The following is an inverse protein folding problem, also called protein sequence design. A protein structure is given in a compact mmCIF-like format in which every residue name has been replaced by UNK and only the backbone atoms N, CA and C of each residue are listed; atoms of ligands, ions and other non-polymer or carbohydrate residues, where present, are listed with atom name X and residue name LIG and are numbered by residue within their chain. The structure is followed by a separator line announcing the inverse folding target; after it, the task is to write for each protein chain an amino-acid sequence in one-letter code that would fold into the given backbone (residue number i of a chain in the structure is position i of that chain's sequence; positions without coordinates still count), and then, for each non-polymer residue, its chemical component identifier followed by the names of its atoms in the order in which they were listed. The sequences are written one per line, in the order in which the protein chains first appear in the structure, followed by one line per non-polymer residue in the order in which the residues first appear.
data_IF_620003993849
#
_entry.id   IF_620003993849
#
_cell.length_a   1.000
_cell.length_b   1.000
_cell.length_c   1.000
_cell.angle_alpha   90.00
_cell.angle_beta   90.00
_cell.angle_gamma   90.00
#
_symmetry.space_group_name_H-M   'P 1'
#
loop_
_entity.id
_entity.type
_entity.pdbx_description
1 polymer ?
#
# COMPACT_ATOMS: atom_id res chain seq x y z
N UNK A 1 13.53 -10.97 12.16
CA UNK A 1 11.58 -11.42 11.57
C UNK A 1 12.15 -10.00 10.76
N UNK A 2 11.23 -9.56 9.44
CA UNK A 2 11.05 -8.25 8.65
C UNK A 2 10.57 -7.44 9.58
N UNK A 3 9.52 -7.52 10.87
CA UNK A 3 9.16 -6.45 11.57
C UNK A 3 9.66 -5.49 12.37
N UNK A 4 11.07 -5.95 12.48
CA UNK A 4 12.09 -5.30 13.39
C UNK A 4 12.49 -4.04 12.78
N UNK A 5 12.40 -3.84 11.20
CA UNK A 5 12.53 -2.94 10.63
C UNK A 5 11.54 -1.98 9.63
N UNK A 6 10.55 -2.82 9.36
CA UNK A 6 9.24 -2.10 8.70
C UNK A 6 8.14 -3.15 9.19
N UNK A 7 7.49 -2.38 9.95
CA UNK A 7 6.24 -2.73 10.25
C UNK A 7 5.08 -2.59 9.92
N UNK A 8 5.23 -1.55 8.25
CA UNK A 8 4.48 -1.84 7.12
C UNK A 8 5.37 -1.55 5.83
N UNK A 9 5.14 -2.66 5.15
CA UNK A 9 5.87 -2.87 4.44
C UNK A 9 5.44 -2.25 2.75
N UNK A 10 4.20 -1.68 3.19
CA UNK A 10 3.80 -0.76 1.56
C UNK A 10 4.35 0.07 1.31
N UNK A 11 5.19 0.76 1.68
CA UNK A 11 6.52 1.69 1.11
C UNK A 11 7.75 0.99 0.61
N UNK A 12 8.18 0.34 1.27
CA UNK A 12 9.29 -0.76 0.35
C UNK A 12 8.28 -1.11 -0.69
N UNK A 13 7.64 -1.92 -0.70
CA UNK A 13 6.97 -2.28 -2.03
C UNK A 13 6.51 -1.54 -2.83
N UNK A 14 5.82 -0.68 -2.86
CA UNK A 14 5.77 0.65 -4.17
C UNK A 14 7.25 1.04 -4.58
N UNK A 15 8.11 1.37 -3.96
CA UNK A 15 9.63 1.58 -4.09
C UNK A 15 10.50 0.65 -5.02
N UNK A 16 9.69 -0.64 -4.51
CA UNK A 16 10.29 -2.03 -5.34
C UNK A 16 9.30 -1.91 -7.01
N UNK A 17 7.88 -1.46 -6.72
CA UNK A 17 7.38 -1.69 -7.77
C UNK A 17 7.69 -0.69 -8.77
N UNK A 18 8.11 0.69 -8.63
CA UNK A 18 8.60 1.59 -8.95
C UNK A 18 9.73 0.92 -10.00
N UNK A 19 10.89 0.49 -9.24
CA UNK A 19 12.18 -0.28 -9.72
C UNK A 19 11.77 -1.06 -10.83
N UNK A 20 11.11 -2.14 -10.88
CA UNK A 20 10.48 -2.68 -11.82
C UNK A 20 9.97 -2.11 -13.05
N UNK A 21 8.72 -1.41 -12.56
CA UNK A 21 8.18 -0.61 -13.64
C UNK A 21 7.94 0.46 -13.34
N UNK A 22 9.24 1.37 -14.00
CA UNK A 22 9.30 2.76 -13.97
C UNK A 22 8.20 3.82 -14.35
N UNK A 23 7.71 3.08 -15.63
CA UNK A 23 6.75 4.04 -16.66
C UNK A 23 5.68 3.06 -16.60
N UNK A 24 5.09 2.35 -15.10
CA UNK A 24 3.96 2.05 -14.94
C UNK A 24 3.71 2.31 -13.63
N UNK A 25 2.18 2.97 -14.16
CA UNK A 25 1.97 4.23 -12.66
C UNK A 25 1.04 2.93 -11.70
N UNK A 26 0.99 3.05 -10.65
CA UNK A 26 0.56 2.22 -9.29
C UNK A 26 -1.09 2.40 -9.74
N UNK A 27 -1.92 1.37 -9.73
CA UNK A 27 -2.86 1.54 -10.59
C UNK A 27 -4.12 1.59 -8.86
N UNK A 28 -3.67 0.70 -7.80
CA UNK A 28 -4.36 0.56 -6.70
C UNK A 28 -3.39 -0.10 -5.60
N UNK A 29 -3.18 0.03 -4.10
CA UNK A 29 -2.23 -0.29 -2.91
C UNK A 29 -3.50 -0.87 -1.78
N UNK A 30 -3.56 -1.64 -1.70
CA UNK A 30 -4.13 -2.48 -0.46
C UNK A 30 -3.32 -2.37 0.61
N UNK A 31 -3.46 -2.09 1.61
CA UNK A 31 -2.27 -2.28 2.62
C UNK A 31 -3.13 -3.08 4.10
N UNK A 32 -2.57 -4.33 4.47
CA UNK A 32 -3.94 -4.85 5.86
C UNK A 32 -2.72 -4.62 6.89
N UNK A 33 -3.56 -4.36 7.81
CA UNK A 33 -3.08 -4.15 9.15
C UNK A 33 -3.52 -5.47 10.10
N UNK A 34 -2.71 -5.80 11.16
CA UNK A 34 -3.27 -6.88 12.11
C UNK A 34 -3.69 -6.12 13.29
N UNK A 35 -4.64 -5.15 12.92
CA UNK A 35 -5.32 -4.18 14.31
C UNK A 35 -4.61 -3.46 14.51
N UNK A 36 -5.13 -2.31 15.59
CA UNK A 36 -5.09 -1.35 16.78
C UNK A 36 -5.69 -1.25 17.76
N UNK A 37 -4.59 -1.08 18.79
CA UNK A 37 -5.17 -0.77 19.89
C UNK A 37 -5.01 1.17 20.16
N UNK A 38 -6.47 1.66 20.50
CA UNK A 38 -6.55 2.93 20.92
C UNK A 38 -5.72 2.95 22.32
N UNK A 39 -4.35 3.23 22.69
CA UNK A 39 -4.12 3.62 24.06
C UNK A 39 -4.53 4.99 24.33
N UNK A 40 -5.46 6.26 24.56
CA UNK A 40 -5.57 6.93 24.73
C UNK A 40 -4.52 7.86 25.26
N UNK A 41 -3.97 8.17 24.29
CA UNK A 41 -2.91 9.49 24.98
C UNK A 41 -1.74 9.95 24.08
N UNK A 42 -1.58 9.64 22.88
CA UNK A 42 -0.74 10.12 22.22
C UNK A 42 -1.33 11.06 20.24
N UNK A 43 -1.50 12.17 21.08
CA UNK A 43 -1.82 13.18 19.58
C UNK A 43 -0.46 13.90 19.75
N UNK A 44 0.37 13.96 18.55
CA UNK A 44 1.17 14.92 18.15
C UNK A 44 1.42 15.25 16.61
N UNK A 45 0.79 16.26 16.52
CA UNK A 45 0.73 17.24 15.28
C UNK A 45 1.85 17.94 15.33
N UNK A 46 2.49 18.21 14.20
CA UNK A 46 3.92 19.32 14.11
C UNK A 46 4.73 18.91 13.03
N UNK A 47 4.25 20.02 11.73
CA UNK A 47 5.03 20.05 10.73
C UNK A 47 6.08 20.27 10.84
N UNK A 48 7.37 19.59 10.06
CA UNK A 48 8.23 20.16 9.99
C UNK A 48 9.37 19.25 8.56
N UNK A 49 9.33 19.37 7.54
CA UNK A 49 10.48 18.94 6.38
C UNK A 49 10.91 17.49 6.08
N UNK A 50 10.19 17.27 4.97
CA UNK A 50 10.03 16.52 4.13
C UNK A 50 11.37 15.48 4.01
N UNK A 51 12.62 15.83 3.91
CA UNK A 51 13.54 15.30 3.11
C UNK A 51 14.18 15.11 4.50
N UNK A 52 13.98 15.10 5.50
CA UNK A 52 14.33 15.19 7.08
C UNK A 52 13.59 14.06 7.85
N UNK A 53 12.13 13.83 7.49
CA UNK A 53 11.49 12.73 7.85
C UNK A 53 11.50 11.42 6.82
N UNK A 54 12.14 11.73 5.93
CA UNK A 54 12.88 10.20 4.73
C UNK A 54 13.86 9.27 5.72
N UNK A 55 15.00 10.31 5.96
CA UNK A 55 15.99 9.38 6.84
C UNK A 55 15.46 9.28 8.37
N UNK A 56 14.27 9.52 9.12
CA UNK A 56 14.01 9.11 10.09
C UNK A 56 12.68 8.42 9.88
N UNK A 57 12.30 8.09 8.81
CA UNK A 57 11.14 7.20 8.39
C UNK A 57 11.97 5.73 8.42
N UNK A 58 13.34 5.68 7.97
CA UNK A 58 14.21 4.39 8.29
C UNK A 58 14.30 3.99 10.02
N UNK A 59 14.15 4.82 10.79
CA UNK A 59 14.01 4.89 12.41
C UNK A 59 12.62 4.69 12.79
N UNK A 60 11.56 5.24 11.85
CA UNK A 60 10.13 5.31 12.33
C UNK A 60 9.87 3.93 11.86
N UNK A 61 10.66 2.46 12.29
CA UNK A 61 10.11 1.18 12.17
C UNK A 61 8.84 0.75 13.00
N UNK A 62 8.55 1.23 13.90
CA UNK A 62 7.76 1.30 15.04
C UNK A 62 6.30 1.98 14.88
N UNK A 63 5.86 3.03 13.90
CA UNK A 63 5.03 3.86 14.28
C UNK A 63 4.25 3.56 12.89
N UNK A 64 3.18 2.88 12.71
CA UNK A 64 2.43 2.66 11.43
C UNK A 64 1.20 3.30 11.35
N UNK A 65 1.25 4.18 11.92
CA UNK A 65 0.12 5.65 10.90
C UNK A 65 0.94 6.44 10.29
N UNK A 66 2.48 6.44 10.50
CA UNK A 66 3.08 8.11 10.32
C UNK A 66 3.06 7.93 8.69
N UNK A 67 3.10 6.56 8.26
CA UNK A 67 3.59 5.53 6.48
C UNK A 67 1.89 5.99 5.75
N UNK A 68 0.98 5.22 6.53
CA UNK A 68 -0.44 5.70 5.91
C UNK A 68 -0.63 7.49 5.74
N UNK A 69 -0.37 8.19 6.14
CA UNK A 69 -0.64 9.63 5.67
C UNK A 69 0.82 10.06 4.77
N UNK A 70 1.43 9.45 4.96
CA UNK A 70 2.64 10.13 4.05
C UNK A 70 2.21 9.59 2.17
N UNK A 71 1.57 8.02 2.60
CA UNK A 71 1.03 7.73 0.95
C UNK A 71 0.18 8.12 0.79
N UNK A 72 -0.63 8.43 1.66
CA UNK A 72 -2.00 8.97 1.23
C UNK A 72 -1.85 10.27 0.68
N UNK A 73 -0.62 11.03 0.95
CA UNK A 73 -0.55 12.46 0.25
C UNK A 73 0.47 12.07 -0.86
N UNK A 74 1.26 11.40 -1.42
CA UNK A 74 2.23 11.45 -2.51
C UNK A 74 1.45 10.32 -3.38
N UNK A 75 0.62 9.49 -3.22
CA UNK A 75 -0.33 8.71 -4.11
C UNK A 75 -1.55 9.48 -4.36
N UNK A 76 -1.88 9.43 -5.68
CA UNK A 76 -3.13 10.04 -6.56
C UNK A 76 -4.42 9.61 -5.52
N UNK A 77 -5.63 10.21 -5.40
CA UNK A 77 -6.66 10.18 -5.00
C UNK A 77 -7.27 8.51 -5.36
N UNK A 78 -7.58 8.41 -4.45
CA UNK A 78 -8.34 6.94 -4.70
C UNK A 78 -7.22 5.66 -4.97
N UNK A 79 -5.53 5.88 -4.94
CA UNK A 79 -5.20 4.63 -5.18
C UNK A 79 -4.66 3.96 -3.69
N UNK A 80 -4.82 4.39 -2.62
CA UNK A 80 -4.59 3.63 -1.11
C UNK A 80 -5.64 3.49 -0.60
N UNK A 81 -5.65 2.18 0.03
CA UNK A 81 -6.92 1.84 0.93
C UNK A 81 -5.64 0.93 2.30
N UNK A 82 -5.49 1.54 3.11
CA UNK A 82 -5.68 0.92 4.36
C UNK A 82 -7.03 0.59 5.54
N UNK A 83 -6.69 -0.80 5.93
CA UNK A 83 -7.61 -1.40 6.45
C UNK A 83 -6.91 -1.73 7.73
N UNK A 84 -6.96 -1.51 8.84
CA UNK A 84 -6.06 -1.41 10.33
C UNK A 84 -7.35 -1.73 11.12
N UNK A 85 -8.62 -2.90 11.36
CA UNK A 85 -9.46 -3.01 12.69
C UNK A 85 -8.94 -1.79 13.91
N UNK A 86 -9.70 -1.80 14.36
CA UNK A 86 -9.55 -1.26 15.61
C UNK A 86 -10.15 -2.37 16.46
N UNK A 87 -9.11 -2.74 17.78
CA UNK A 87 -8.61 -3.82 18.29
C UNK A 87 -9.32 -2.89 19.93
N UNK A 88 -10.55 -4.04 20.24
CA UNK A 88 -10.74 -3.76 22.16
C UNK A 88 -9.63 -4.29 22.94
N UNK A 89 -8.88 -5.69 22.98
CA UNK A 89 -8.01 -5.81 23.46
C UNK A 89 -6.83 -5.94 22.88
N UNK A 90 -5.42 -5.71 23.66
CA UNK A 90 -4.32 -5.81 22.99
C UNK A 90 -3.87 -7.92 23.44
N UNK A 91 -3.90 -8.49 22.16
CA UNK A 91 -3.77 -9.67 22.10
C UNK A 91 -2.25 -10.04 21.58
N UNK A 92 -1.42 -10.64 22.32
CA UNK A 92 -0.31 -10.83 21.76
C UNK A 92 0.09 -12.24 20.70
N UNK A 93 1.17 -11.72 20.26
CA UNK A 93 1.33 -12.25 19.12
C UNK A 93 1.41 -13.90 19.34
N UNK A 94 1.87 -14.44 19.94
CA UNK A 94 2.02 -15.57 20.44
C UNK A 94 0.57 -16.56 20.25
N UNK A 95 -0.62 -15.65 20.94
CA UNK A 95 -1.40 -15.81 20.98
C UNK A 95 -2.43 -17.32 20.14
N UNK A 96 -3.10 -18.80 20.19
CA UNK A 96 -3.04 -19.33 19.54
C UNK A 96 -4.70 -20.01 20.28
N UNK A 97 -5.25 -19.86 21.33
CA UNK A 97 -6.36 -20.20 21.59
C UNK A 97 -7.82 -19.44 20.93
N UNK A 98 -8.53 -20.19 20.83
CA UNK A 98 -9.64 -20.41 19.29
C UNK A 98 -10.70 -19.42 19.87
N UNK A 99 -10.71 -19.07 21.73
CA UNK A 99 -11.80 -18.08 21.83
C UNK A 99 -11.53 -16.38 21.15
N UNK A 100 -9.74 -16.48 21.30
CA UNK A 100 -9.07 -15.35 21.11
C UNK A 100 -9.03 -15.15 19.44
N UNK A 101 -8.70 -15.84 18.97
CA UNK A 101 -8.64 -16.08 17.28
C UNK A 101 -10.38 -15.90 16.71
N UNK A 102 -11.22 -16.29 17.28
CA UNK A 102 -12.70 -16.29 17.00
C UNK A 102 -13.18 -14.45 17.14
N UNK A 103 -12.88 -13.98 18.74
CA UNK A 103 -12.47 -12.52 18.65
C UNK A 103 -12.34 -11.90 18.10
N UNK A 104 -11.12 -11.91 17.62
CA UNK A 104 -10.37 -11.37 16.15
C UNK A 104 -10.99 -11.17 15.28
N UNK A 105 -11.84 -12.53 14.37
CA UNK A 105 -12.25 -12.72 13.44
C UNK A 105 -13.67 -11.66 13.51
N UNK A 106 -14.49 -11.86 14.92
CA UNK A 106 -15.72 -11.39 14.96
C UNK A 106 -15.31 -9.47 14.62
N UNK A 107 -14.45 -8.66 15.15
CA UNK A 107 -14.00 -7.38 15.16
C UNK A 107 -13.48 -7.28 14.00
N UNK A 108 -12.83 -8.24 13.02
CA UNK A 108 -12.41 -7.77 12.16
C UNK A 108 -13.43 -7.66 10.99
N UNK A 109 -14.88 -8.55 10.80
CA UNK A 109 -15.81 -8.57 10.51
C UNK A 109 -16.85 -7.30 10.89
N UNK A 110 -16.78 -7.07 11.88
CA UNK A 110 -17.88 -5.74 12.23
C UNK A 110 -16.91 -4.49 12.13
N UNK A 111 -15.75 -4.36 11.88
CA UNK A 111 -14.76 -3.52 11.09
C UNK A 111 -15.34 -3.21 9.53
N UNK A 112 -15.40 -4.61 8.49
CA UNK A 112 -15.72 -4.49 7.48
C UNK A 112 -16.80 -3.62 7.21
N UNK A 113 -17.47 -4.50 8.09
CA UNK A 113 -19.83 -3.91 7.89
C UNK A 113 -19.22 -2.64 8.32
N UNK A 114 -18.69 -2.03 9.28
CA UNK A 114 -18.86 -0.25 9.42
C UNK A 114 -17.80 0.35 7.98
N UNK A 115 -17.21 -0.08 7.72
CA UNK A 115 -15.95 0.61 6.34
C UNK A 115 -16.65 -0.03 4.89
N UNK A 116 -17.74 -0.70 5.09
CA UNK A 116 -18.17 -1.41 3.80
C UNK A 116 -17.85 -0.43 2.35
N UNK A 117 -18.67 1.10 2.87
CA UNK A 117 -18.19 1.57 1.35
C UNK A 117 -16.83 1.84 0.61
N UNK A 118 -15.61 1.81 2.08
CA UNK A 118 -14.34 1.68 1.53
C UNK A 118 -13.94 0.66 0.84
N UNK A 119 -14.88 -0.73 1.07
CA UNK A 119 -14.05 -1.77 0.98
C UNK A 119 -14.81 -2.02 -0.35
N UNK A 120 -16.25 -1.29 -0.66
CA UNK A 120 -16.57 -1.39 -2.18
C UNK A 120 -15.85 -0.78 -3.14
N UNK A 121 -15.06 0.75 -2.96
CA UNK A 121 -14.44 1.47 -3.60
C UNK A 121 -13.35 1.14 -3.71
N UNK A 122 -12.25 0.16 -2.89
CA UNK A 122 -11.05 -0.53 -3.30
C UNK A 122 -11.55 -1.55 -4.02
N UNK A 123 -12.72 -1.97 -3.77
CA UNK A 123 -13.03 -3.46 -5.37
C UNK A 123 -13.46 -3.22 -6.53
N UNK A 124 -13.80 -2.01 -6.47
CA UNK A 124 -14.79 -1.04 -7.89
C UNK A 124 -12.79 -0.95 -8.45
N UNK A 125 -12.04 -0.29 -7.72
CA UNK A 125 -10.42 0.55 -8.35
C UNK A 125 -9.75 -1.20 -8.42
N UNK A 126 -9.80 -1.91 -7.76
CA UNK A 126 -8.98 -3.17 -7.95
C UNK A 126 -9.49 -4.07 -9.40
N UNK A 127 -11.10 -3.95 -9.37
CA UNK A 127 -11.49 -5.01 -10.79
C UNK A 127 -11.88 -3.81 -12.09
N UNK A 128 -11.09 -2.40 -12.18
CA UNK A 128 -11.66 -1.88 -12.65
C UNK A 128 -10.52 -2.27 -13.96
N UNK A 129 -11.33 -2.52 -14.88
CA UNK A 129 -10.75 -3.14 -16.58
C UNK A 129 -9.98 -1.88 -17.11
N UNK A 130 -8.73 -2.22 -17.69
CA UNK A 130 -7.90 -1.21 -18.69
C UNK A 130 -8.74 -0.36 -20.08
N UNK A 131 -8.78 0.53 -19.69
CA UNK A 131 -9.86 0.96 -20.96
C UNK A 131 -9.22 0.85 -22.42
N UNK A 132 -9.83 0.85 -23.78
CA UNK A 132 -9.39 0.41 -24.85
C UNK A 132 -8.61 1.73 -25.25
N UNK A 133 -8.63 2.67 -24.74
CA UNK A 133 -7.19 3.62 -25.20
C UNK A 133 -5.59 3.10 -24.25
N UNK A 134 -6.27 2.85 -23.02
CA UNK A 134 -5.06 2.28 -22.37
C UNK A 134 -3.97 1.32 -23.13
N UNK A 135 -5.14 -0.35 -23.29
CA UNK A 135 -4.69 -1.11 -24.03
C UNK A 135 -4.43 -1.21 -25.54
N UNK A 136 -4.91 -0.20 -26.10
CA UNK A 136 -4.13 0.50 -27.63
C UNK A 136 -2.91 1.33 -27.39
N UNK A 137 -2.50 2.11 -26.23
CA UNK A 137 -1.09 2.58 -25.94
C UNK A 137 0.30 1.82 -25.13
N UNK A 138 -0.74 0.68 -24.51
CA UNK A 138 0.42 -0.24 -23.92
C UNK A 138 0.82 -1.43 -25.24
N UNK A 139 0.15 -1.21 -26.03
CA UNK A 139 -0.18 -2.38 -27.35
C UNK A 139 0.94 -1.23 -28.07
N UNK A 140 1.11 -0.14 -28.40
CA UNK A 140 1.87 0.68 -29.36
C UNK A 140 3.37 0.57 -28.52
N UNK A 141 3.33 0.92 -26.83
CA UNK A 141 4.34 0.80 -26.13
C UNK A 141 5.07 0.06 -26.36
N UNK A 142 4.71 -1.10 -26.36
CA UNK A 142 5.36 -2.82 -26.16
C UNK A 142 5.99 -3.36 -27.82
N UNK A 143 5.05 -2.88 -28.74
CA UNK A 143 5.07 -2.25 -30.12
C UNK A 143 7.08 -1.70 -30.33
N UNK A 144 6.73 -0.76 -29.72
CA UNK A 144 7.90 0.12 -30.41
C UNK A 144 9.33 -0.56 -28.73
N UNK A 145 8.69 -0.84 -28.19
CA UNK A 145 10.21 -2.00 -26.92
C UNK A 145 10.36 -2.72 -27.44
N UNK A 146 9.86 -3.47 -28.56
CA UNK A 146 9.99 -4.81 -29.23
C UNK A 146 10.91 -4.27 -30.86
N UNK A 147 10.30 -3.07 -31.40
CA UNK A 147 11.43 -2.76 -32.61
C UNK A 147 12.79 -2.15 -32.06
N UNK A 148 12.62 -1.20 -31.13
CA UNK A 148 13.69 -0.55 -30.59
C UNK A 148 14.86 -1.52 -30.67
N UNK A 149 15.14 -2.82 -29.48
CA UNK A 149 15.44 -3.92 -29.50
C UNK A 149 16.35 -4.64 -30.40
N UNK A 150 15.49 -4.55 -32.03
CA UNK A 150 16.37 -5.34 -32.54
C UNK A 150 16.86 -4.28 -33.88
N UNK A 151 18.48 -5.04 -33.93
CA UNK A 151 19.55 -4.37 -34.37
C UNK A 151 19.25 -4.20 -35.56
N UNK A 152 18.62 -3.81 -36.66
CA UNK A 152 18.39 -4.14 -38.07
C UNK A 152 18.15 -3.19 -39.12
N UNK A 153 18.14 -1.95 -38.58
CA UNK A 153 18.72 -1.11 -39.25
C UNK A 153 20.09 0.31 -38.66
N UNK A 154 21.42 -0.71 -38.75
CA UNK A 154 22.62 -0.61 -38.80
C UNK A 154 23.60 -1.12 -39.80
N UNK A 155 22.82 -1.33 -41.31
CA UNK A 155 23.43 -1.32 -42.86
C UNK A 155 23.81 0.13 -42.86
N UNK A 156 25.02 0.17 -42.70
CA UNK A 156 25.78 1.37 -43.79
C UNK A 156 25.42 0.79 -44.89
N UNK A 157 25.35 1.80 -46.16
CA UNK A 157 25.59 2.20 -46.85
C UNK A 157 25.33 3.44 -47.72
#
# INVERSE_FOLDING_TARGET
DGGLLINNPTALAIHECKCLWPNTPVQCVVSLGTGRVETAGKNNTTYTSLKTKLTNVISSATDTEEVHIMLDALLPPDSYFRFNPYMNEDIALDESRGEKLNLLQAEGLRYLDRNQEKLQKAARILTRDKTAVQRLAEWAKLKHDMYDGIPIFNSKL
#
